data_IF_674982529711
#
_entry.id   IF_674982529711
#
_cell.length_a   1.000
_cell.length_b   1.000
_cell.length_c   1.000
_cell.angle_alpha   90.00
_cell.angle_beta   90.00
_cell.angle_gamma   90.00
#
_symmetry.space_group_name_H-M   'P 1'
#
loop_
_entity.id
_entity.type
_entity.pdbx_description
1 polymer ?
#
# COMPACT_ATOMS: atom_id res chain seq x y z
N UNK A 1 1.35 8.63 22.02
CA UNK A 1 2.52 7.62 21.78
C UNK A 1 2.25 6.96 20.89
N UNK A 2 2.57 7.56 19.62
CA UNK A 2 2.29 6.81 18.53
C UNK A 2 4.07 5.75 18.01
N UNK A 3 4.27 4.95 18.62
CA UNK A 3 5.00 3.86 18.37
C UNK A 3 5.23 3.43 16.71
N UNK A 4 6.32 4.11 16.17
CA UNK A 4 6.54 3.65 14.99
C UNK A 4 6.30 2.20 14.51
N UNK A 5 5.40 1.94 13.79
CA UNK A 5 5.10 0.20 13.47
C UNK A 5 5.99 -0.99 12.80
N UNK A 6 7.10 -0.18 12.34
CA UNK A 6 8.06 -0.64 11.61
C UNK A 6 8.87 -1.13 12.80
N UNK A 7 9.20 0.13 13.34
CA UNK A 7 10.36 -0.43 14.32
C UNK A 7 10.02 -1.37 15.54
N UNK A 8 8.60 -1.00 15.95
CA UNK A 8 8.21 -2.24 16.69
C UNK A 8 7.87 -4.00 16.29
N UNK A 9 7.53 -3.68 15.20
CA UNK A 9 7.38 -5.20 14.04
C UNK A 9 9.21 -5.44 14.37
N UNK A 10 10.05 -4.76 14.07
CA UNK A 10 11.46 -5.57 13.99
C UNK A 10 11.98 -5.86 15.57
N UNK A 11 11.57 -4.67 16.76
CA UNK A 11 11.75 -5.46 17.86
C UNK A 11 11.14 -7.07 18.02
N UNK A 12 9.61 -6.63 18.19
CA UNK A 12 8.52 -8.35 18.07
C UNK A 12 9.18 -9.22 17.38
N UNK A 13 9.91 -8.97 16.25
CA UNK A 13 10.25 -10.17 15.23
C UNK A 13 11.78 -10.88 15.85
N UNK A 14 12.46 -9.72 16.45
CA UNK A 14 13.71 -10.05 17.21
C UNK A 14 13.52 -11.06 18.63
N UNK A 15 12.26 -10.26 19.58
CA UNK A 15 12.00 -11.01 20.74
C UNK A 15 11.44 -12.18 20.36
N UNK A 16 10.65 -12.24 19.43
CA UNK A 16 9.81 -13.83 19.05
C UNK A 16 11.33 -14.76 19.01
N UNK A 17 11.58 -14.48 17.72
CA UNK A 17 12.96 -15.34 17.31
C UNK A 17 13.97 -16.24 18.64
N UNK A 18 14.18 -14.80 20.13
CA UNK A 18 14.86 -15.52 21.07
C UNK A 18 13.85 -16.60 21.95
N UNK A 19 12.64 -15.93 22.03
CA UNK A 19 11.53 -16.96 22.25
C UNK A 19 11.45 -18.36 22.39
N UNK A 20 11.05 -18.99 23.42
CA UNK A 20 10.53 -20.70 23.63
C UNK A 20 9.87 -20.40 22.38
N UNK A 21 10.03 -21.36 21.01
CA UNK A 21 9.24 -21.42 20.20
C UNK A 21 8.08 -22.72 20.48
N UNK A 22 6.77 -22.64 19.71
CA UNK A 22 6.20 -23.89 20.15
C UNK A 22 4.76 -23.38 20.41
N UNK A 23 3.57 -23.56 21.03
CA UNK A 23 2.55 -23.63 21.17
C UNK A 23 2.29 -23.44 22.92
N UNK A 24 2.32 -22.14 23.24
CA UNK A 24 2.29 -21.75 23.84
C UNK A 24 0.53 -21.59 25.16
N UNK A 25 0.53 -21.83 25.84
CA UNK A 25 -1.21 -22.20 26.62
C UNK A 25 -1.30 -21.23 27.66
N UNK A 26 -2.49 -21.06 27.93
CA UNK A 26 -2.94 -20.53 29.23
C UNK A 26 -3.95 -21.90 29.80
N UNK A 27 -3.46 -21.44 31.35
CA UNK A 27 -4.00 -22.44 32.42
C UNK A 27 -4.34 -22.02 33.74
N UNK A 28 -5.23 -22.20 34.66
CA UNK A 28 -5.46 -22.22 35.72
C UNK A 28 -5.03 -23.07 36.65
N UNK A 29 -4.57 -22.39 38.02
CA UNK A 29 -4.36 -23.22 39.33
C UNK A 29 -5.68 -23.53 40.57
N UNK A 30 -5.47 -24.39 40.46
CA UNK A 30 -6.55 -24.55 41.82
C UNK A 30 -7.09 -23.78 42.60
N UNK A 31 -6.10 -22.47 42.92
CA UNK A 31 -6.22 -20.99 43.30
C UNK A 31 -7.31 -20.21 42.64
N UNK A 32 -7.14 -20.62 41.48
CA UNK A 32 -7.50 -19.43 40.61
C UNK A 32 -6.66 -18.19 40.46
N UNK A 33 -5.48 -18.61 40.28
CA UNK A 33 -4.63 -18.03 39.75
C UNK A 33 -4.10 -18.63 38.08
N UNK A 34 -3.77 -17.65 37.29
CA UNK A 34 -3.74 -18.21 35.54
C UNK A 34 -2.24 -17.97 35.32
N UNK A 35 -1.72 -18.73 34.71
CA UNK A 35 -0.61 -19.15 34.41
C UNK A 35 -0.02 -19.57 32.53
N UNK A 36 0.84 -19.52 32.34
CA UNK A 36 1.18 -19.71 30.34
C UNK A 36 2.47 -20.43 30.46
N UNK A 37 2.33 -21.56 29.70
CA UNK A 37 3.53 -22.35 29.87
C UNK A 37 3.69 -22.44 28.48
N UNK A 38 5.17 -22.68 28.28
CA UNK A 38 5.76 -22.57 27.43
C UNK A 38 5.76 -23.29 26.61
N UNK A 39 6.47 -23.77 25.05
CA UNK A 39 6.44 -24.85 24.17
C UNK A 39 7.31 -26.06 24.09
N UNK A 40 6.96 -27.08 23.77
CA UNK A 40 7.74 -28.23 23.58
C UNK A 40 7.34 -29.71 24.39
N UNK A 41 5.52 -29.36 25.26
CA UNK A 41 5.21 -30.13 25.88
C UNK A 41 6.05 -31.07 27.11
N UNK A 42 7.27 -30.31 27.12
CA UNK A 42 8.02 -30.16 28.25
C UNK A 42 7.91 -29.16 29.49
N UNK A 43 7.60 -28.73 30.23
CA UNK A 43 7.64 -27.40 30.95
C UNK A 43 8.67 -27.03 31.43
N UNK A 44 9.14 -25.89 30.23
CA UNK A 44 10.31 -25.14 30.06
C UNK A 44 9.98 -23.49 31.20
N UNK A 45 8.91 -22.94 30.91
CA UNK A 45 8.66 -21.94 31.47
C UNK A 45 7.15 -21.63 31.99
N UNK A 46 7.02 -21.41 33.07
CA UNK A 46 6.00 -21.48 34.01
C UNK A 46 5.74 -19.64 34.30
N UNK A 47 5.13 -18.58 34.02
CA UNK A 47 4.31 -17.40 34.55
C UNK A 47 3.23 -17.63 35.19
N UNK A 48 3.89 -17.43 36.83
CA UNK A 48 2.69 -18.17 37.87
C UNK A 48 2.02 -17.17 38.45
N UNK A 49 2.19 -16.12 37.91
CA UNK A 49 1.39 -15.12 39.03
C UNK A 49 0.79 -13.56 37.66
N UNK A 50 -0.06 -14.28 37.40
CA UNK A 50 -1.29 -13.84 36.65
C UNK A 50 -2.45 -13.51 37.53
N UNK A 51 -2.99 -12.71 37.54
CA UNK A 51 -4.37 -12.14 38.60
C UNK A 51 -5.22 -13.42 38.21
N UNK A 52 -5.74 -13.82 39.48
CA UNK A 52 -7.31 -14.20 38.90
C UNK A 52 -8.12 -13.67 38.70
N UNK A 53 -7.97 -12.40 38.63
CA UNK A 53 -9.38 -11.59 37.95
C UNK A 53 -9.15 -11.52 36.36
N UNK A 54 -8.03 -11.71 35.61
CA UNK A 54 -6.71 -11.52 34.59
C UNK A 54 -7.01 -12.69 34.27
N UNK A 55 -7.74 -14.14 33.66
CA UNK A 55 -7.79 -15.24 32.96
C UNK A 55 -7.55 -14.71 31.54
N UNK A 56 -8.13 -13.40 30.86
CA UNK A 56 -7.96 -13.28 29.20
C UNK A 56 -6.32 -12.71 29.17
N UNK A 57 -5.72 -12.14 30.01
CA UNK A 57 -4.41 -11.60 29.81
C UNK A 57 -3.63 -12.73 29.23
N UNK A 58 -3.59 -13.75 30.11
CA UNK A 58 -2.79 -15.70 29.88
C UNK A 58 -3.36 -15.51 29.20
N UNK A 59 -4.71 -16.12 28.52
CA UNK A 59 -4.84 -16.19 26.85
C UNK A 59 -4.50 -15.63 25.79
N UNK A 60 -4.73 -14.08 26.66
CA UNK A 60 -3.95 -13.05 24.92
C UNK A 60 -2.45 -13.65 24.94
N UNK A 61 -1.81 -13.87 25.83
CA UNK A 61 -0.26 -13.97 25.78
C UNK A 61 -0.10 -15.02 25.60
N UNK A 62 -0.73 -16.41 25.40
CA UNK A 62 -0.47 -17.64 25.10
C UNK A 62 -0.62 -17.47 23.84
N UNK A 63 -2.03 -17.28 23.13
CA UNK A 63 -2.03 -16.35 21.44
C UNK A 63 -1.08 -15.84 21.04
N UNK A 64 -0.47 -14.83 21.48
CA UNK A 64 0.56 -14.33 20.89
C UNK A 64 2.06 -14.60 21.30
N UNK A 65 2.34 -16.00 21.07
CA UNK A 65 3.43 -16.52 21.27
C UNK A 65 3.89 -16.37 19.62
N UNK A 66 4.98 -16.48 20.16
CA UNK A 66 6.35 -16.61 19.34
C UNK A 66 5.96 -16.66 17.53
N UNK A 67 5.30 -18.13 17.45
CA UNK A 67 5.04 -18.06 16.38
C UNK A 67 3.81 -17.20 15.27
N UNK A 68 2.91 -16.79 16.17
CA UNK A 68 2.24 -15.58 16.39
C UNK A 68 2.41 -14.55 15.62
N UNK A 69 3.46 -14.31 16.50
CA UNK A 69 3.97 -12.82 16.50
C UNK A 69 4.45 -12.89 14.91
N UNK A 70 5.98 -13.55 14.76
CA UNK A 70 6.34 -13.89 13.71
C UNK A 70 5.40 -14.19 12.28
N UNK A 71 4.63 -14.79 12.59
CA UNK A 71 3.67 -14.63 11.30
C UNK A 71 2.87 -13.32 11.06
N UNK A 72 2.48 -12.40 12.13
CA UNK A 72 1.74 -11.30 11.61
C UNK A 72 3.29 -10.49 11.18
N UNK A 73 4.18 -10.36 11.89
CA UNK A 73 5.23 -9.49 11.34
C UNK A 73 5.62 -10.35 9.89
N UNK A 74 5.49 -11.09 9.69
CA UNK A 74 5.94 -11.46 7.94
C UNK A 74 4.73 -11.01 6.83
N UNK A 75 3.34 -11.00 7.46
CA UNK A 75 2.41 -10.63 6.79
C UNK A 75 1.90 -8.91 6.57
N UNK A 76 3.19 -8.17 8.12
CA UNK A 76 3.03 -6.93 7.36
C UNK A 76 4.31 -6.16 6.63
N UNK A 77 5.18 -6.92 6.90
CA UNK A 77 6.09 -6.44 5.67
C UNK A 77 5.82 -7.11 4.43
N UNK A 78 5.05 -7.93 4.50
CA UNK A 78 4.58 -8.28 2.92
C UNK A 78 3.05 -7.50 2.34
N UNK A 79 2.99 -6.71 3.40
CA UNK A 79 1.76 -6.02 3.10
C UNK A 79 2.16 -4.29 2.92
N UNK A 80 3.43 -4.07 3.21
CA UNK A 80 4.25 -3.12 2.70
C UNK A 80 4.52 -3.15 1.78
N UNK A 81 5.62 -3.92 1.34
CA UNK A 81 6.25 -4.02 -0.38
C UNK A 81 5.27 -4.10 -0.98
N UNK A 82 4.03 -4.89 -0.46
CA UNK A 82 2.93 -4.37 -2.13
C UNK A 82 2.61 -3.06 -2.01
N UNK A 83 2.90 -2.18 -1.31
CA UNK A 83 1.85 -1.23 -1.12
C UNK A 83 3.43 -0.27 -1.76
N UNK A 84 4.43 -0.93 -1.60
CA UNK A 84 5.50 0.43 -1.95
C UNK A 84 5.41 0.05 -3.80
N UNK A 85 5.41 -1.33 -4.16
CA UNK A 85 5.54 -2.19 -5.30
C UNK A 85 4.38 -0.91 -6.21
N UNK A 86 3.09 -0.65 -5.82
CA UNK A 86 1.69 -0.50 -6.65
C UNK A 86 2.22 1.35 -6.61
N UNK A 87 3.15 2.16 -5.51
CA UNK A 87 3.37 2.82 -5.46
C UNK A 87 4.36 3.12 -6.92
N UNK A 88 5.15 2.61 -7.12
CA UNK A 88 6.28 2.90 -7.81
C UNK A 88 5.47 2.11 -9.49
N UNK A 89 4.65 1.21 -9.63
CA UNK A 89 3.56 1.11 -10.72
C UNK A 89 3.29 2.74 -10.98
N UNK A 90 2.14 3.19 -10.29
CA UNK A 90 1.61 4.14 -10.34
C UNK A 90 2.30 5.36 -10.83
N UNK A 91 3.23 5.83 -10.15
CA UNK A 91 4.19 6.79 -10.19
C UNK A 91 4.68 6.42 -11.64
N UNK A 92 4.91 5.67 -12.46
CA UNK A 92 5.44 5.05 -13.64
C UNK A 92 4.15 5.34 -14.86
N UNK A 93 3.00 4.94 -14.22
CA UNK A 93 1.89 5.15 -15.12
C UNK A 93 1.66 6.62 -15.76
N UNK A 94 1.66 7.54 -14.40
CA UNK A 94 1.30 9.00 -14.33
C UNK A 94 2.53 9.66 -14.82
N UNK A 95 3.55 9.36 -14.71
CA UNK A 95 5.16 9.47 -15.84
C UNK A 95 4.77 9.65 -17.43
N UNK A 96 4.72 8.32 -17.69
CA UNK A 96 3.99 7.66 -18.84
C UNK A 96 2.84 9.11 -19.84
N UNK A 97 1.72 8.76 -18.48
CA UNK A 97 0.79 9.80 -19.26
C UNK A 97 1.27 10.92 -19.35
N UNK A 98 1.65 11.33 -18.33
CA UNK A 98 2.21 12.90 -18.15
C UNK A 98 3.15 13.29 -19.64
N UNK A 99 3.74 12.52 -20.35
CA UNK A 99 4.76 12.30 -21.23
C UNK A 99 3.97 12.48 -22.15
N UNK A 100 3.02 11.40 -23.05
CA UNK A 100 2.16 11.40 -23.72
C UNK A 100 1.04 12.21 -23.78
N UNK A 101 0.93 12.99 -22.81
CA UNK A 101 0.09 14.52 -22.79
C UNK A 101 0.17 15.41 -22.84
N UNK A 102 1.34 15.75 -23.03
CA UNK A 102 2.79 16.83 -23.25
C UNK A 102 2.97 16.88 -25.06
N UNK A 103 3.30 15.66 -25.25
CA UNK A 103 3.56 15.18 -26.95
C UNK A 103 2.37 15.55 -27.44
N UNK A 104 0.85 15.30 -27.08
CA UNK A 104 0.11 15.33 -27.84
C UNK A 104 -0.72 16.81 -27.97
N UNK A 105 -0.14 17.13 -26.62
CA UNK A 105 -0.42 18.94 -26.38
C UNK A 105 0.15 20.15 -27.27
N UNK A 106 1.78 18.87 -27.42
CA UNK A 106 2.68 19.70 -28.19
C UNK A 106 2.30 20.20 -30.24
N UNK A 107 2.17 18.76 -30.58
CA UNK A 107 1.44 18.69 -31.74
C UNK A 107 0.52 19.95 -32.54
N UNK A 108 0.60 20.60 -33.94
CA UNK A 108 0.39 21.39 -34.67
C UNK A 108 -0.19 20.41 -35.81
N UNK A 109 -1.50 21.15 -36.40
CA UNK A 109 -1.38 20.44 -37.58
C UNK A 109 -1.42 21.88 -38.59
N UNK A 110 -1.19 21.23 -39.75
CA UNK A 110 -1.06 21.91 -41.13
C UNK A 110 -2.29 21.72 -41.70
N UNK A 111 -2.93 22.99 -42.36
CA UNK A 111 -4.29 23.25 -42.81
C UNK A 111 -4.02 23.28 -44.32
N UNK A 112 -4.77 22.37 -45.28
CA UNK A 112 -4.37 23.01 -46.79
C UNK A 112 -4.93 24.12 -46.67
N UNK A 113 -4.27 24.53 -47.83
CA UNK A 113 -4.96 25.82 -48.72
C UNK A 113 -6.13 25.51 -49.31
N UNK A 114 -6.61 27.09 -48.17
CA UNK A 114 -8.04 27.24 -49.15
C UNK A 114 -8.92 27.03 -50.67
N UNK A 115 -7.54 27.00 -51.60
CA UNK A 115 -7.77 26.34 -52.76
C UNK A 115 -8.33 25.35 -53.03
N UNK A 116 -7.48 24.51 -52.01
CA UNK A 116 -7.68 22.80 -52.14
C UNK A 116 -9.26 22.55 -51.58
N UNK A 117 -9.82 22.99 -51.06
CA UNK A 117 -10.75 22.73 -50.10
C UNK A 117 -12.03 22.23 -51.16
N UNK A 118 -12.54 21.49 -51.32
CA UNK A 118 -13.80 20.90 -52.13
C UNK A 118 -15.20 21.47 -51.07
N UNK A 119 -15.34 22.32 -51.13
CA UNK A 119 -16.65 22.84 -50.69
C UNK A 119 -17.78 23.60 -51.59
N UNK A 120 -18.87 23.24 -52.30
CA UNK A 120 -19.54 23.79 -52.70
C UNK A 120 -20.57 25.16 -52.17
N UNK A 121 -20.33 25.32 -50.79
CA UNK A 121 -21.35 26.20 -49.99
C UNK A 121 -20.28 26.70 -48.84
N UNK A 122 -20.44 27.95 -49.10
CA UNK A 122 -20.13 29.03 -47.93
C UNK A 122 -18.49 29.31 -47.52
N UNK A 123 -18.21 30.48 -48.29
CA UNK A 123 -16.85 30.84 -47.68
C UNK A 123 -16.86 31.13 -46.18
N UNK A 124 -16.10 30.21 -45.53
CA UNK A 124 -15.38 30.02 -44.13
C UNK A 124 -14.29 30.49 -44.40
N UNK A 125 -13.83 31.96 -44.30
CA UNK A 125 -13.08 32.34 -44.03
C UNK A 125 -12.05 31.95 -43.55
N UNK A 126 -10.90 31.47 -43.81
CA UNK A 126 -9.53 30.80 -43.08
C UNK A 126 -9.32 31.41 -41.39
N UNK A 127 -9.06 32.55 -41.71
CA UNK A 127 -9.89 33.42 -40.01
C UNK A 127 -10.69 32.86 -39.45
N UNK A 128 -11.69 32.44 -39.66
CA UNK A 128 -12.79 31.76 -38.61
C UNK A 128 -12.83 30.56 -38.42
N UNK A 129 -11.97 29.45 -39.34
CA UNK A 129 -11.52 28.23 -39.25
C UNK A 129 -10.38 28.17 -38.19
N UNK A 130 -9.59 28.67 -38.83
CA UNK A 130 -8.16 28.83 -37.30
C UNK A 130 -9.16 29.13 -36.20
N UNK A 131 -9.69 30.04 -36.19
CA UNK A 131 -10.76 30.85 -34.82
C UNK A 131 -11.19 29.38 -34.32
N UNK A 132 -11.74 29.00 -34.78
CA UNK A 132 -12.49 27.72 -34.44
C UNK A 132 -12.10 26.49 -34.08
N UNK A 133 -10.87 25.79 -34.71
CA UNK A 133 -9.73 24.64 -34.20
C UNK A 133 -9.33 25.52 -33.44
N UNK A 134 -8.53 26.84 -32.70
CA UNK A 134 -7.91 26.96 -31.95
C UNK A 134 -9.16 27.46 -30.29
N UNK A 135 -10.09 27.53 -30.79
CA UNK A 135 -11.18 27.51 -29.61
C UNK A 135 -11.72 25.96 -29.13
N UNK A 136 -11.14 25.46 -30.12
CA UNK A 136 -11.08 23.52 -29.66
C UNK A 136 -10.15 23.31 -28.92
N UNK A 137 -8.82 24.34 -29.05
CA UNK A 137 -7.44 23.91 -28.24
C UNK A 137 -6.64 23.09 -28.93
N UNK A 138 -7.05 23.16 -30.26
CA UNK A 138 -5.80 23.20 -31.27
C UNK A 138 -5.11 23.99 -31.64
N UNK A 139 -3.70 23.22 -31.36
CA UNK A 139 -2.62 24.26 -31.97
C UNK A 139 -2.97 23.44 -34.09
N UNK A 140 -2.36 25.64 -34.40
CA UNK A 140 -2.41 25.09 -36.01
C UNK A 140 -0.87 25.88 -35.90
N UNK A 141 0.04 25.66 -37.55
CA UNK A 141 0.91 25.87 -37.42
C UNK A 141 0.86 26.91 -38.05
N UNK A 142 1.79 28.56 -37.81
CA UNK A 142 2.25 29.68 -38.27
C UNK A 142 2.53 29.45 -39.60
N UNK A 143 1.75 30.07 -40.45
CA UNK A 143 2.38 30.48 -42.06
C UNK A 143 3.99 31.57 -41.43
#
# INVERSE_FOLDING_TARGET
MTTDITELAQILKAAAEKATQGNWRAFQYHDGRCGIGGGHNAEIMVCEHISKERPHDAMFIAMANPANVLALVEALEKAQQRIDSQREYYEGVIADGGKRIADLESRTVKLPEPEQWDITQVLLCKKKVVAAIRAAGIKVEAE
#
